data_IF_627489536465
#
_entry.id   IF_627489536465
#
_cell.length_a   1.000
_cell.length_b   1.000
_cell.length_c   1.000
_cell.angle_alpha   90.00
_cell.angle_beta   90.00
_cell.angle_gamma   90.00
#
_symmetry.space_group_name_H-M   'P 1'
#
loop_
_entity.id
_entity.type
_entity.pdbx_description
1 polymer ?
#
# COMPACT_ATOMS: atom_id res chain seq x y z
N UNK A 1 -46.47 10.81 -51.11
CA UNK A 1 -45.56 11.18 -49.71
C UNK A 1 -44.03 10.26 -50.34
N UNK A 2 -43.57 11.54 -49.88
CA UNK A 2 -41.53 11.56 -50.63
C UNK A 2 -41.33 10.40 -50.02
N UNK A 3 -41.53 9.20 -50.28
CA UNK A 3 -40.76 8.05 -49.38
C UNK A 3 -39.16 8.04 -49.20
N UNK A 4 -38.15 8.15 -50.03
CA UNK A 4 -36.88 8.80 -49.73
C UNK A 4 -36.97 9.68 -48.44
N UNK A 5 -37.58 10.70 -48.33
CA UNK A 5 -37.30 11.84 -47.32
C UNK A 5 -37.57 11.08 -45.90
N UNK A 6 -39.44 10.08 -45.70
CA UNK A 6 -39.40 8.90 -44.99
C UNK A 6 -38.00 8.24 -44.22
N UNK A 7 -37.27 7.63 -45.18
CA UNK A 7 -36.21 6.46 -45.15
C UNK A 7 -35.77 7.35 -44.25
N UNK A 8 -35.08 8.67 -45.06
CA UNK A 8 -33.84 9.60 -44.71
C UNK A 8 -34.58 10.06 -42.75
N UNK A 9 -35.61 10.47 -43.01
CA UNK A 9 -36.08 10.93 -41.10
C UNK A 9 -35.67 9.25 -40.11
N UNK A 10 -35.97 8.38 -40.84
CA UNK A 10 -35.79 7.48 -39.60
C UNK A 10 -34.58 6.99 -39.63
N UNK A 11 -33.44 7.34 -40.60
CA UNK A 11 -32.15 6.44 -40.40
C UNK A 11 -31.51 7.63 -39.49
N UNK A 12 -31.90 9.13 -39.44
CA UNK A 12 -31.78 10.15 -38.57
C UNK A 12 -31.92 10.40 -37.42
N UNK A 13 -33.26 9.67 -36.98
CA UNK A 13 -33.43 9.62 -35.77
C UNK A 13 -33.02 8.33 -34.94
N UNK A 14 -32.84 7.31 -35.51
CA UNK A 14 -31.91 5.91 -35.70
C UNK A 14 -30.21 6.75 -35.07
N UNK A 15 -29.51 7.29 -35.86
CA UNK A 15 -28.42 7.45 -35.61
C UNK A 15 -28.19 8.41 -34.64
N UNK A 16 -29.13 9.61 -34.36
CA UNK A 16 -29.08 10.82 -33.13
C UNK A 16 -28.82 9.73 -32.18
N UNK A 17 -30.24 8.50 -31.92
CA UNK A 17 -30.32 7.39 -30.77
C UNK A 17 -29.29 7.15 -30.68
N UNK A 18 -28.41 6.60 -31.07
CA UNK A 18 -27.43 5.65 -31.21
C UNK A 18 -26.20 6.71 -30.77
N UNK A 19 -25.80 8.02 -31.36
CA UNK A 19 -25.01 9.20 -30.81
C UNK A 19 -25.40 9.63 -29.58
N UNK A 20 -26.43 9.83 -29.45
CA UNK A 20 -27.09 10.11 -27.99
C UNK A 20 -26.38 9.62 -26.86
N UNK A 21 -26.66 8.13 -26.97
CA UNK A 21 -26.47 6.88 -25.88
C UNK A 21 -24.97 7.07 -25.51
N UNK A 22 -24.08 6.86 -27.01
CA UNK A 22 -22.92 6.81 -27.05
C UNK A 22 -21.90 8.01 -26.46
N UNK A 23 -22.71 9.07 -26.43
CA UNK A 23 -22.24 10.34 -25.79
C UNK A 23 -22.26 10.26 -24.34
N UNK A 24 -24.28 10.03 -23.66
CA UNK A 24 -24.00 9.43 -22.33
C UNK A 24 -22.78 8.36 -22.06
N UNK A 25 -23.30 7.11 -22.43
CA UNK A 25 -22.11 6.44 -21.66
C UNK A 25 -20.29 6.80 -21.96
N UNK A 26 -19.70 7.65 -23.14
CA UNK A 26 -18.50 8.30 -23.25
C UNK A 26 -18.20 9.10 -21.29
N UNK A 27 -19.40 10.49 -21.17
CA UNK A 27 -19.49 10.91 -20.31
C UNK A 27 -19.09 10.29 -18.85
N UNK A 28 -20.02 8.69 -18.70
CA UNK A 28 -20.13 8.39 -17.91
C UNK A 28 -18.66 7.17 -17.29
N UNK A 29 -17.90 7.03 -18.28
CA UNK A 29 -16.58 5.85 -18.43
C UNK A 29 -15.77 7.16 -18.06
N UNK A 30 -16.02 8.16 -18.50
CA UNK A 30 -14.91 9.37 -18.19
C UNK A 30 -14.43 9.53 -16.50
N UNK A 31 -15.73 9.88 -16.03
CA UNK A 31 -15.56 9.39 -14.68
C UNK A 31 -14.60 8.48 -13.52
N UNK A 32 -15.43 7.15 -14.22
CA UNK A 32 -14.22 6.36 -13.74
C UNK A 32 -13.09 6.43 -14.10
N UNK A 33 -12.90 6.94 -14.93
CA UNK A 33 -10.95 6.78 -15.53
C UNK A 33 -10.66 8.01 -14.28
N UNK A 34 -11.18 9.04 -13.84
CA UNK A 34 -10.89 10.15 -13.14
C UNK A 34 -10.35 9.48 -11.50
N UNK A 35 -11.54 9.00 -10.95
CA UNK A 35 -11.55 7.98 -9.77
C UNK A 35 -10.40 7.04 -9.52
N UNK A 36 -10.13 5.89 -10.69
CA UNK A 36 -9.37 4.73 -11.07
C UNK A 36 -8.27 6.00 -11.01
N UNK A 37 -7.73 7.14 -11.15
CA UNK A 37 -6.58 8.29 -11.73
C UNK A 37 -6.25 8.42 -10.16
N UNK A 38 -7.11 8.81 -9.54
CA UNK A 38 -7.14 9.53 -8.43
C UNK A 38 -6.47 8.39 -7.26
N UNK A 39 -7.23 7.06 -7.38
CA UNK A 39 -6.68 6.42 -6.54
C UNK A 39 -5.33 5.70 -6.76
N UNK A 40 -4.78 5.48 -8.22
CA UNK A 40 -3.40 5.07 -8.56
C UNK A 40 -2.26 6.25 -8.41
N UNK A 41 -2.53 7.41 -7.68
CA UNK A 41 -2.27 8.58 -7.43
C UNK A 41 -1.54 9.09 -5.84
N UNK A 42 -2.76 8.02 -5.08
CA UNK A 42 -2.87 7.92 -3.83
C UNK A 42 -1.72 6.51 -3.34
N UNK A 43 -1.72 5.85 -3.82
CA UNK A 43 -1.23 4.51 -3.84
C UNK A 43 0.04 4.38 -3.78
N UNK A 44 0.91 5.21 -5.15
CA UNK A 44 1.93 5.70 -5.43
C UNK A 44 2.66 6.27 -4.14
N UNK A 45 2.02 7.13 -3.56
CA UNK A 45 2.47 7.93 -2.56
C UNK A 45 2.33 7.17 -1.35
N UNK A 46 1.49 6.15 -1.23
CA UNK A 46 1.65 5.23 0.07
C UNK A 46 2.86 4.56 0.05
N UNK A 47 3.23 4.11 -1.22
CA UNK A 47 4.32 3.31 -1.77
C UNK A 47 5.26 3.66 -1.40
N UNK A 48 5.67 5.13 -1.74
CA UNK A 48 6.58 5.79 -2.13
C UNK A 48 6.91 6.19 -0.28
N UNK A 49 6.19 6.57 0.47
CA UNK A 49 6.19 6.72 1.99
C UNK A 49 6.45 5.36 2.71
N UNK A 50 6.07 4.44 2.24
CA UNK A 50 6.55 2.85 2.85
C UNK A 50 7.47 2.27 2.26
N UNK A 51 8.36 2.63 1.62
CA UNK A 51 9.39 2.94 1.11
C UNK A 51 10.93 3.82 1.47
N UNK A 52 9.89 4.77 1.63
CA UNK A 52 11.48 5.31 2.55
C UNK A 52 11.45 5.40 4.21
N UNK A 53 9.80 4.46 4.35
CA UNK A 53 10.56 3.98 6.35
C UNK A 53 10.65 2.65 5.69
N UNK A 54 10.76 1.80 5.04
CA UNK A 54 11.82 0.64 5.00
C UNK A 54 13.43 0.81 4.61
N UNK A 55 13.71 1.98 3.83
CA UNK A 55 14.70 2.06 3.65
C UNK A 55 15.41 2.91 4.99
N UNK A 56 14.49 3.85 5.72
CA UNK A 56 15.20 3.87 7.00
C UNK A 56 15.40 3.26 7.91
N UNK A 57 14.11 1.98 7.63
CA UNK A 57 14.56 0.80 8.72
C UNK A 57 15.88 0.14 8.00
N UNK A 58 16.20 0.01 6.87
CA UNK A 58 17.08 -1.25 6.06
C UNK A 58 18.63 -0.25 6.57
N UNK A 59 18.50 0.77 6.89
CA UNK A 59 20.03 2.08 7.23
C UNK A 59 19.95 1.49 8.77
N UNK A 60 19.59 1.64 9.49
CA UNK A 60 19.11 1.14 10.33
C UNK A 60 19.78 -0.37 11.09
N UNK A 61 19.24 -1.44 10.24
CA UNK A 61 19.29 -2.25 10.49
C UNK A 61 20.91 -2.75 9.83
N UNK A 62 21.22 -1.92 8.60
CA UNK A 62 22.92 -1.83 8.02
C UNK A 62 23.96 -1.05 9.17
N UNK A 63 23.63 -0.30 10.11
CA UNK A 63 24.36 0.42 11.17
C UNK A 63 24.63 -0.66 12.15
N UNK A 64 23.02 -1.42 12.26
CA UNK A 64 23.32 -2.71 13.19
C UNK A 64 24.40 -4.09 12.69
N UNK A 65 23.87 -3.84 11.62
CA UNK A 65 24.80 -5.40 10.85
C UNK A 65 26.66 -5.16 11.12
N UNK A 66 26.81 -4.03 10.66
CA UNK A 66 28.18 -3.67 11.38
C UNK A 66 29.05 -3.70 12.30
N UNK A 67 28.12 -3.76 13.22
CA UNK A 67 28.66 -3.75 14.33
C UNK A 67 28.00 -4.97 15.40
N UNK A 68 28.71 -6.16 15.26
CA UNK A 68 28.45 -7.71 15.93
C UNK A 68 28.37 -7.51 17.47
N UNK A 69 28.71 -6.77 17.95
CA UNK A 69 28.36 -6.90 19.63
C UNK A 69 26.91 -6.03 19.99
N UNK A 70 26.41 -5.40 19.10
CA UNK A 70 25.42 -4.76 19.56
C UNK A 70 24.01 -5.29 19.15
N UNK A 71 24.11 -6.29 18.36
CA UNK A 71 23.35 -7.25 17.80
C UNK A 71 23.21 -8.53 18.90
N UNK A 72 24.30 -9.27 19.62
CA UNK A 72 24.52 -9.47 20.57
C UNK A 72 23.44 -9.43 21.96
N UNK A 73 23.53 -7.81 22.30
CA UNK A 73 23.35 -7.53 23.10
C UNK A 73 21.79 -7.69 23.09
N UNK A 74 20.86 -7.03 22.34
CA UNK A 74 19.58 -6.34 22.30
C UNK A 74 18.94 -8.06 22.15
N UNK A 75 19.37 -9.14 21.73
CA UNK A 75 19.06 -11.09 21.63
C UNK A 75 19.10 -11.26 22.78
N UNK A 76 20.04 -11.24 23.72
CA UNK A 76 20.12 -11.17 25.17
C UNK A 76 19.58 -10.65 26.25
N UNK A 77 19.25 -9.75 25.60
CA UNK A 77 17.87 -8.61 26.26
C UNK A 77 16.49 -9.01 26.01
N UNK A 78 16.00 -9.29 25.30
CA UNK A 78 14.83 -9.73 24.66
C UNK A 78 14.28 -11.14 24.44
N UNK A 79 15.38 -11.89 24.21
CA UNK A 79 14.98 -13.03 24.38
C UNK A 79 15.35 -13.92 25.63
N UNK A 80 16.15 -13.86 26.47
CA UNK A 80 17.02 -14.13 27.95
C UNK A 80 17.51 -15.86 27.66
N UNK A 81 18.08 -15.44 26.47
CA UNK A 81 19.12 -16.77 26.15
C UNK A 81 20.51 -16.48 26.67
N UNK A 82 21.25 -16.90 27.44
CA UNK A 82 22.48 -16.86 27.27
C UNK A 82 22.76 -18.27 26.67
N UNK A 83 24.36 -18.01 26.32
CA UNK A 83 25.11 -19.17 25.58
C UNK A 83 25.22 -20.29 26.12
N UNK A 84 25.42 -21.57 25.67
CA UNK A 84 25.20 -22.63 26.42
C UNK A 84 26.18 -22.85 27.26
N UNK A 85 27.79 -21.57 27.58
CA UNK A 85 28.88 -21.79 28.45
C UNK A 85 28.61 -20.78 29.29
N UNK A 86 28.07 -20.06 29.65
CA UNK A 86 27.90 -19.26 31.34
C UNK A 86 26.62 -19.76 31.96
N UNK A 87 26.87 -19.27 33.25
CA UNK A 87 26.60 -19.90 34.21
C UNK A 87 26.06 -18.59 34.78
N UNK A 88 24.02 -18.32 34.68
CA UNK A 88 23.87 -17.45 35.34
C UNK A 88 23.32 -17.53 37.07
N UNK A 89 23.95 -16.79 38.08
CA UNK A 89 23.36 -17.06 38.87
C UNK A 89 22.56 -16.05 39.24
N UNK A 90 21.17 -16.19 39.67
CA UNK A 90 20.41 -15.38 40.20
C UNK A 90 20.25 -15.76 42.04
N UNK A 91 20.79 -14.68 42.48
CA UNK A 91 20.74 -14.31 43.66
C UNK A 91 19.06 -14.06 43.77
N UNK A 92 18.39 -14.54 45.09
CA UNK A 92 17.32 -14.72 45.28
C UNK A 92 17.56 -13.43 46.37
N UNK A 93 16.86 -12.33 46.42
CA UNK A 93 16.95 -11.11 47.66
C UNK A 93 16.27 -11.88 48.69
N UNK A 94 17.74 -11.62 49.57
CA UNK A 94 17.50 -12.05 50.87
C UNK A 94 16.25 -11.56 51.42
N UNK A 95 15.09 -11.94 52.23
CA UNK A 95 13.96 -12.12 52.63
C UNK A 95 14.51 -11.23 54.20
N UNK A 96 14.31 -10.22 54.52
CA UNK A 96 14.61 -9.09 55.24
C UNK A 96 14.01 -9.98 56.70
N UNK A 97 14.51 -10.45 57.82
CA UNK A 97 14.23 -10.83 59.19
C UNK A 97 13.36 -10.01 60.07
N UNK A 98 12.04 -10.28 59.61
CA UNK A 98 10.71 -9.74 60.65
C UNK A 98 9.93 -10.74 61.41
#
# INVERSE_FOLDING_TARGET
>A
MNWNKVILWVFVVLFSAVAGWAALFLLEMNRELTVLRAQAGANERRLAEARDRLAAQEKYLESLRRDPELVERVIRRKLGYVRGQEFVFRFDEPTPPQ
#
